data_IF_325972584295
#
_entry.id   IF_325972584295
#
_cell.length_a   1.000
_cell.length_b   1.000
_cell.length_c   1.000
_cell.angle_alpha   90.00
_cell.angle_beta   90.00
_cell.angle_gamma   90.00
#
_symmetry.space_group_name_H-M   'P 1'
#
loop_
_entity.id
_entity.type
_entity.pdbx_description
1 polymer ?
#
# COMPACT_ATOMS: atom_id res chain seq x y z
N UNK A 1 -48.52 -8.09 1.55
CA UNK A 1 -47.58 -8.89 1.69
C UNK A 1 -46.66 -8.61 0.24
N UNK A 2 -46.49 -8.83 -0.47
CA UNK A 2 -45.46 -9.17 -1.86
C UNK A 2 -45.03 -7.41 -2.26
N UNK A 3 -45.43 -6.53 -2.06
CA UNK A 3 -45.14 -5.62 -2.81
C UNK A 3 -44.65 -4.89 -1.36
N UNK A 4 -44.78 -5.10 -0.18
CA UNK A 4 -43.31 -4.74 0.93
C UNK A 4 -42.51 -5.40 0.81
N UNK A 5 -42.00 -6.84 0.60
CA UNK A 5 -41.22 -7.88 0.59
C UNK A 5 -40.52 -7.10 -1.03
N UNK A 6 -40.94 -6.91 -1.99
CA UNK A 6 -40.47 -6.52 -2.99
C UNK A 6 -39.09 -5.11 -2.86
N UNK A 7 -39.96 -3.96 -2.24
CA UNK A 7 -39.49 -2.85 -1.99
C UNK A 7 -37.95 -2.94 -1.10
N UNK A 8 -38.48 -3.64 0.25
CA UNK A 8 -37.38 -4.19 0.92
C UNK A 8 -36.31 -4.91 0.13
N UNK A 9 -36.88 -5.78 -0.77
CA UNK A 9 -35.45 -6.49 -1.66
C UNK A 9 -34.62 -5.08 -2.41
N UNK A 10 -35.61 -4.40 -3.31
CA UNK A 10 -35.28 -3.16 -3.70
C UNK A 10 -34.26 -2.48 -3.25
N UNK A 11 -34.27 -1.93 -1.62
CA UNK A 11 -33.59 -1.13 -1.16
C UNK A 11 -32.62 -1.83 -0.82
N UNK A 12 -32.64 -3.39 -0.42
CA UNK A 12 -31.29 -3.54 0.18
C UNK A 12 -30.66 -4.37 -0.96
N UNK A 13 -30.90 -4.38 -2.07
CA UNK A 13 -30.14 -4.43 -3.15
C UNK A 13 -29.56 -2.73 -3.37
N UNK A 14 -30.22 -2.20 -3.92
CA UNK A 14 -29.57 -1.00 -3.98
C UNK A 14 -28.23 -0.44 -2.95
N UNK A 15 -28.53 -0.36 -2.17
CA UNK A 15 -27.99 -0.58 -0.98
C UNK A 15 -26.59 -1.72 -0.72
N UNK A 16 -26.86 -2.88 -1.57
CA UNK A 16 -25.35 -3.47 -1.83
C UNK A 16 -24.54 -3.48 -2.89
N UNK A 17 -25.51 -2.76 -3.85
CA UNK A 17 -24.64 -1.91 -5.18
C UNK A 17 -24.21 -0.72 -5.18
N UNK A 18 -24.76 0.14 -4.06
CA UNK A 18 -23.69 1.39 -3.47
C UNK A 18 -22.97 1.06 -2.84
N UNK A 19 -23.11 -0.08 -1.87
CA UNK A 19 -21.40 -0.20 -0.61
C UNK A 19 -20.49 -1.03 -1.72
N UNK A 20 -20.94 -1.89 -2.41
CA UNK A 20 -19.58 -2.53 -3.73
C UNK A 20 -19.16 -1.48 -4.37
N UNK A 21 -19.46 -0.40 -4.98
CA UNK A 21 -19.15 0.84 -5.66
C UNK A 21 -18.04 1.29 -5.05
N UNK A 22 -18.89 1.93 -3.93
CA UNK A 22 -17.99 2.52 -2.74
C UNK A 22 -16.96 1.75 -2.75
N UNK A 23 -16.87 0.27 -1.91
CA UNK A 23 -15.56 -0.62 -1.79
C UNK A 23 -14.77 -0.35 -2.93
N UNK A 24 -15.02 -0.94 -3.98
CA UNK A 24 -14.37 -1.22 -5.01
C UNK A 24 -13.60 0.38 -5.45
N UNK A 25 -14.10 1.31 -5.24
CA UNK A 25 -13.54 2.49 -5.58
C UNK A 25 -12.85 2.80 -4.58
N UNK A 26 -12.92 2.49 -2.95
CA UNK A 26 -11.80 3.15 -2.37
C UNK A 26 -10.74 1.91 -2.27
N UNK A 27 -10.48 0.63 -3.15
CA UNK A 27 -9.96 -0.10 -2.78
C UNK A 27 -8.86 -0.36 -4.18
N UNK A 28 -9.16 0.50 -5.37
CA UNK A 28 -8.84 1.02 -6.46
C UNK A 28 -7.87 2.09 -6.04
N UNK A 29 -8.45 2.84 -5.43
CA UNK A 29 -7.72 4.30 -5.21
C UNK A 29 -6.62 3.59 -3.70
N UNK A 30 -6.90 3.08 -2.99
CA UNK A 30 -5.72 2.48 -2.05
C UNK A 30 -4.46 1.56 -2.83
N UNK A 31 -5.22 0.89 -3.98
CA UNK A 31 -4.35 -0.21 -4.39
C UNK A 31 -3.13 1.16 -5.08
N UNK A 32 -3.68 2.08 -5.97
CA UNK A 32 -3.13 2.99 -6.47
C UNK A 32 -2.13 3.62 -5.90
N UNK A 33 -2.58 4.17 -4.79
CA UNK A 33 -1.37 4.81 -3.75
C UNK A 33 -0.27 3.93 -3.38
N UNK A 34 -0.85 3.09 -3.03
CA UNK A 34 0.87 2.10 -2.70
C UNK A 34 0.81 1.49 -3.65
N UNK A 35 0.82 1.65 -5.17
CA UNK A 35 1.39 1.54 -6.40
C UNK A 35 2.98 2.32 -6.13
N UNK A 36 2.18 3.53 -6.26
CA UNK A 36 2.95 4.74 -6.30
C UNK A 36 4.26 4.80 -5.31
N UNK A 37 3.76 4.25 -4.20
CA UNK A 37 5.16 3.93 -2.97
C UNK A 37 6.34 3.39 -3.73
N UNK A 38 6.13 2.62 -4.32
CA UNK A 38 7.21 1.71 -4.88
C UNK A 38 7.81 2.73 -6.48
N UNK A 39 7.45 3.79 -6.81
CA UNK A 39 8.16 4.53 -7.80
C UNK A 39 9.20 5.20 -6.64
N UNK A 40 9.69 5.08 -5.43
CA UNK A 40 10.25 6.35 -5.02
C UNK A 40 10.46 7.31 -4.54
N UNK A 41 11.00 7.89 -3.47
CA UNK A 41 10.80 9.42 -3.90
C UNK A 41 10.74 10.27 -4.97
N UNK A 42 11.34 9.58 -5.45
CA UNK A 42 11.39 9.54 -6.57
C UNK A 42 12.11 10.99 -8.13
N UNK A 43 12.00 12.17 -7.36
CA UNK A 43 13.10 13.41 -7.63
C UNK A 43 13.43 14.02 -6.44
N UNK A 44 13.42 13.42 -5.30
CA UNK A 44 14.80 13.93 -4.27
C UNK A 44 16.16 14.09 -4.40
N UNK A 45 16.25 15.64 -4.63
CA UNK A 45 17.68 15.83 -5.04
C UNK A 45 17.93 16.76 -3.83
N UNK A 46 19.25 16.02 -3.35
CA UNK A 46 20.21 17.41 -2.19
C UNK A 46 20.76 18.08 -2.89
N UNK A 47 20.70 19.52 -2.53
CA UNK A 47 21.71 20.53 -3.14
C UNK A 47 22.67 20.26 -2.18
N UNK A 48 24.03 21.01 -3.18
CA UNK A 48 25.13 21.68 -2.25
C UNK A 48 24.92 23.02 -1.91
N UNK A 49 25.97 23.85 -0.98
CA UNK A 49 25.69 25.01 -0.09
C UNK A 49 25.33 26.20 -1.68
N UNK A 50 25.39 25.95 -2.88
CA UNK A 50 25.69 27.13 -4.42
C UNK A 50 24.13 26.60 -4.80
N UNK A 51 23.12 25.82 -4.13
CA UNK A 51 22.02 25.17 -4.57
C UNK A 51 21.80 24.65 -5.69
N UNK A 52 23.38 24.40 -6.62
CA UNK A 52 22.99 23.18 -6.79
C UNK A 52 23.11 21.68 -7.19
N UNK A 53 22.19 20.65 -7.96
CA UNK A 53 22.13 19.94 -7.70
C UNK A 53 23.21 18.65 -7.23
N UNK A 54 23.50 18.30 -6.15
CA UNK A 54 24.65 17.34 -5.65
C UNK A 54 24.50 15.53 -5.98
N UNK A 55 23.11 14.90 -5.16
CA UNK A 55 22.95 13.57 -5.68
C UNK A 55 21.70 13.57 -5.37
N UNK A 56 20.71 12.61 -5.98
CA UNK A 56 19.79 12.20 -5.54
C UNK A 56 19.80 10.94 -4.38
N UNK A 57 18.51 11.71 -3.78
CA UNK A 57 18.27 10.40 -2.90
C UNK A 57 18.59 8.99 -3.19
N UNK A 58 17.59 8.72 -4.27
CA UNK A 58 17.49 7.26 -4.61
C UNK A 58 18.51 6.72 -5.68
N UNK A 59 19.75 7.31 -6.02
CA UNK A 59 20.65 7.10 -6.79
C UNK A 59 22.12 5.79 -6.01
N UNK A 60 21.37 5.37 -5.30
CA UNK A 60 22.13 4.18 -4.71
C UNK A 60 21.41 2.94 -4.19
N UNK A 61 19.86 3.47 -4.34
CA UNK A 61 18.50 2.50 -3.90
C UNK A 61 18.39 1.78 -4.81
N UNK A 62 18.76 0.49 -4.77
CA UNK A 62 18.04 -0.88 -5.58
C UNK A 62 16.96 -1.78 -4.64
N UNK A 63 15.78 -1.51 -5.56
CA UNK A 63 14.44 -2.45 -4.94
C UNK A 63 15.16 -4.21 -4.88
N UNK A 64 14.86 -4.84 -4.41
CA UNK A 64 15.45 -6.12 -4.19
C UNK A 64 13.89 -7.04 -3.88
N UNK A 65 13.39 -8.26 -4.46
CA UNK A 65 12.06 -8.66 -4.40
C UNK A 65 12.70 -9.63 -2.78
N UNK A 66 11.74 -9.97 -1.99
CA UNK A 66 11.63 -10.66 -0.93
C UNK A 66 12.06 -11.92 -0.71
N UNK A 67 11.78 -12.62 -2.49
CA UNK A 67 12.79 -14.03 -2.60
C UNK A 67 13.47 -13.80 -2.70
N UNK A 68 14.55 -12.61 -3.47
CA UNK A 68 16.19 -12.72 -3.29
C UNK A 68 16.82 -12.43 -2.25
N UNK A 69 16.45 -11.94 -0.93
CA UNK A 69 16.89 -11.37 0.19
C UNK A 69 17.05 -13.27 0.62
N UNK A 70 18.44 -12.93 1.02
CA UNK A 70 19.25 -14.33 1.83
C UNK A 70 18.46 -14.65 2.96
N UNK A 71 17.64 -16.05 3.31
CA UNK A 71 17.10 -15.95 4.31
C UNK A 71 17.71 -15.75 5.64
N UNK A 72 18.90 -15.79 6.61
CA UNK A 72 19.21 -15.48 7.32
C UNK A 72 19.57 -13.97 7.50
N UNK A 73 19.89 -13.35 6.34
CA UNK A 73 19.79 -12.00 6.55
C UNK A 73 18.33 -10.97 6.95
N UNK A 74 17.58 -11.45 6.63
CA UNK A 74 16.27 -11.54 6.77
C UNK A 74 15.29 -11.84 8.05
N UNK A 75 16.19 -13.41 8.64
CA UNK A 75 15.52 -13.24 9.46
C UNK A 75 16.41 -13.13 10.87
N UNK A 76 17.72 -12.63 10.74
CA UNK A 76 18.33 -11.02 11.74
C UNK A 76 17.57 -10.03 11.84
N UNK A 77 17.47 -9.78 10.92
CA UNK A 77 16.32 -8.34 10.82
C UNK A 77 15.22 -8.15 11.02
N UNK A 78 14.56 -9.49 11.53
CA UNK A 78 13.41 -9.41 12.17
C UNK A 78 13.37 -9.99 13.54
N UNK A 79 14.22 -10.18 13.83
CA UNK A 79 15.04 -10.76 15.36
C UNK A 79 15.71 -9.75 16.00
N UNK A 80 16.12 -8.83 15.09
CA UNK A 80 16.68 -6.99 15.82
C UNK A 80 15.42 -6.01 15.74
N UNK A 81 14.92 -6.06 14.87
CA UNK A 81 14.04 -5.01 14.74
C UNK A 81 12.39 -4.76 15.51
N UNK A 82 11.72 -6.42 14.82
CA UNK A 82 10.68 -7.10 15.57
C UNK A 82 10.48 -8.34 15.47
N UNK A 83 10.94 -8.83 17.15
CA UNK A 83 10.84 -10.36 16.87
C UNK A 83 9.16 -11.10 16.70
N UNK A 84 8.34 -10.23 17.05
CA UNK A 84 6.96 -10.45 16.81
C UNK A 84 6.27 -10.00 15.09
N UNK A 85 7.07 -9.83 14.23
CA UNK A 85 6.69 -9.47 12.77
C UNK A 85 5.95 -10.63 12.29
N UNK A 86 5.75 -12.24 12.73
CA UNK A 86 4.55 -12.97 12.14
C UNK A 86 3.72 -13.34 12.83
N UNK A 87 3.41 -12.83 14.27
CA UNK A 87 1.72 -12.80 14.99
C UNK A 87 1.53 -11.47 15.60
N UNK A 88 2.22 -10.13 15.09
CA UNK A 88 1.31 -8.92 15.73
C UNK A 88 0.50 -9.20 14.48
N UNK A 89 -0.37 -8.52 15.05
CA UNK A 89 -1.88 -7.89 14.44
C UNK A 89 -1.84 -6.58 14.03
N UNK A 90 -1.00 -5.92 13.19
CA UNK A 90 -1.16 -4.77 12.75
C UNK A 90 -0.39 -3.94 13.77
#
# INVERSE_FOLDING_TARGET
MKRWRDRIALVTFGLLVIGTVIAVSWTLRQTYAVYKLRRGVGDTWFLAADGRRWFRLDEQRRDVPLSEIQPYLRNAFVAVEDHRFYTHLG
#
